data_IF_760589985585
#
_entry.id   IF_760589985585
#
_cell.length_a   1.000
_cell.length_b   1.000
_cell.length_c   1.000
_cell.angle_alpha   90.00
_cell.angle_beta   90.00
_cell.angle_gamma   90.00
#
_symmetry.space_group_name_H-M   'P 1'
#
loop_
_entity.id
_entity.type
_entity.pdbx_description
1 polymer ?
#
# COMPACT_ATOMS: atom_id res chain seq x y z
N UNK A 1 -10.74 -9.01 1.56
CA UNK A 1 -9.12 -9.12 1.59
C UNK A 1 -8.84 -9.20 2.74
N UNK A 2 -7.45 -9.44 3.13
CA UNK A 2 -6.90 -9.69 4.96
C UNK A 2 -6.37 -8.40 4.92
N UNK A 3 -5.29 -7.95 4.46
CA UNK A 3 -4.24 -6.72 4.30
C UNK A 3 -3.18 -6.87 3.72
N UNK A 4 -2.52 -5.99 3.98
CA UNK A 4 -1.22 -5.58 3.50
C UNK A 4 0.25 -5.29 4.20
N UNK A 5 1.21 -6.01 3.50
CA UNK A 5 2.37 -5.07 3.92
C UNK A 5 2.95 -4.95 3.06
N UNK A 6 3.88 -3.77 3.59
CA UNK A 6 4.67 -3.12 3.03
C UNK A 6 5.95 -2.51 3.81
N UNK A 7 6.94 -2.10 2.74
CA UNK A 7 8.20 -1.81 3.93
C UNK A 7 8.07 -0.89 4.71
N UNK A 8 6.93 0.29 4.90
CA UNK A 8 6.90 0.78 5.76
C UNK A 8 6.65 0.40 7.35
N UNK A 9 5.26 -0.90 7.37
CA UNK A 9 4.87 -1.77 8.19
C UNK A 9 6.37 -2.14 8.55
N UNK A 10 7.10 -3.15 7.43
CA UNK A 10 8.46 -3.39 7.98
C UNK A 10 9.29 -2.77 9.13
N UNK A 11 9.71 -1.58 8.50
CA UNK A 11 10.32 -0.76 9.15
C UNK A 11 9.58 -0.21 10.43
N UNK A 12 8.35 0.02 10.17
CA UNK A 12 8.30 0.65 11.58
C UNK A 12 7.85 -0.63 12.69
N UNK A 13 7.66 -1.82 12.39
CA UNK A 13 7.75 -3.20 13.04
C UNK A 13 9.09 -3.19 13.61
N UNK A 14 10.63 -3.02 12.76
CA UNK A 14 11.37 -3.51 13.24
C UNK A 14 11.96 -1.86 14.02
N UNK A 15 11.62 -1.21 13.84
CA UNK A 15 11.48 0.02 14.89
C UNK A 15 11.09 -0.18 16.34
N UNK A 16 9.81 -0.72 16.38
CA UNK A 16 9.04 -1.29 17.00
C UNK A 16 9.45 -3.06 17.99
N UNK A 17 10.06 -3.55 17.67
CA UNK A 17 9.55 -5.12 18.38
C UNK A 17 11.06 -5.72 17.81
N UNK A 18 12.31 -4.46 17.11
CA UNK A 18 13.57 -5.11 16.25
C UNK A 18 13.23 -6.43 16.05
N UNK A 19 14.32 -7.25 16.66
CA UNK A 19 14.54 -8.44 16.07
C UNK A 19 13.39 -9.63 16.30
N UNK A 20 12.34 -9.20 17.28
CA UNK A 20 11.10 -9.87 17.41
C UNK A 20 9.88 -10.11 16.77
N UNK A 21 9.98 -9.02 15.74
CA UNK A 21 9.30 -8.46 14.66
C UNK A 21 9.03 -9.87 13.74
N UNK A 22 9.81 -10.57 13.37
CA UNK A 22 10.70 -11.95 12.18
C UNK A 22 9.89 -13.01 13.25
N UNK A 23 9.36 -13.11 14.75
CA UNK A 23 8.25 -14.07 15.42
C UNK A 23 6.91 -13.67 15.04
N UNK A 24 6.17 -12.85 14.41
CA UNK A 24 5.41 -12.32 14.35
C UNK A 24 4.77 -13.17 13.29
N UNK A 25 3.06 -13.59 13.34
CA UNK A 25 2.17 -13.42 12.55
C UNK A 25 2.01 -12.32 11.44
N UNK A 26 2.04 -12.57 9.92
CA UNK A 26 1.29 -11.36 9.22
C UNK A 26 0.26 -10.56 9.28
N UNK A 27 -0.95 -10.77 9.77
CA UNK A 27 -2.15 -10.74 10.50
C UNK A 27 -1.76 -9.63 11.61
N UNK A 28 -0.76 -10.18 12.59
CA UNK A 28 -0.23 -8.75 13.84
C UNK A 28 0.61 -7.33 13.04
N UNK A 29 1.05 -7.79 11.79
CA UNK A 29 2.17 -6.22 11.51
C UNK A 29 1.40 -5.80 9.86
N UNK A 30 0.58 -6.88 9.63
CA UNK A 30 -0.14 -5.78 8.60
C UNK A 30 -1.32 -4.72 8.08
N UNK A 31 -1.15 -3.87 7.55
CA UNK A 31 -2.52 -2.75 7.38
C UNK A 31 -3.48 -3.17 7.30
N UNK A 32 -4.66 -3.91 7.74
CA UNK A 32 -5.72 -4.90 8.01
C UNK A 32 -6.95 -4.32 6.53
N UNK A 33 -6.88 -2.57 6.46
CA UNK A 33 -7.70 -1.71 5.59
C UNK A 33 -7.00 -0.82 5.16
N UNK A 34 -5.77 -1.28 3.96
CA UNK A 34 -5.00 -1.07 2.93
C UNK A 34 -6.20 0.23 2.19
N UNK A 35 -5.27 1.14 1.69
CA UNK A 35 -6.61 2.31 0.75
C UNK A 35 -6.16 1.60 -0.73
N UNK A 36 -7.43 1.55 -1.31
CA UNK A 36 -7.31 1.02 -2.30
C UNK A 36 -7.72 2.47 -3.31
N UNK A 37 -8.28 1.91 -4.48
CA UNK A 37 -8.48 2.90 -5.29
C UNK A 37 -8.61 1.94 -6.53
N UNK A 38 -9.93 2.76 -7.36
CA UNK A 38 -10.37 1.67 -8.82
C UNK A 38 -9.31 2.33 -9.80
N UNK A 39 -9.42 0.92 -10.37
CA UNK A 39 -8.43 0.83 -11.96
C UNK A 39 -9.39 2.27 -12.53
N UNK A 40 -10.30 2.27 -12.77
CA UNK A 40 -10.79 3.58 -14.07
C UNK A 40 -10.66 4.80 -13.09
N UNK A 41 -9.55 4.93 -12.17
CA UNK A 41 -9.43 6.13 -12.13
C UNK A 41 -7.78 6.70 -11.90
N UNK A 42 -8.12 7.94 -12.14
CA UNK A 42 -6.76 8.95 -13.16
C UNK A 42 -5.94 8.47 -11.95
N UNK A 43 -4.57 8.40 -12.66
CA UNK A 43 -3.53 8.21 -11.93
C UNK A 43 -3.09 9.69 -11.44
N UNK A 44 -3.26 10.85 -11.58
CA UNK A 44 -3.05 12.15 -10.93
C UNK A 44 -3.83 12.26 -9.51
N UNK A 45 -4.94 11.60 -9.44
CA UNK A 45 -5.66 11.27 -8.28
C UNK A 45 -5.41 10.12 -7.34
N UNK A 46 -4.76 9.15 -7.85
CA UNK A 46 -4.00 8.19 -7.27
C UNK A 46 -2.36 9.02 -6.10
N UNK A 47 -1.92 10.00 -7.40
CA UNK A 47 -0.87 10.55 -6.54
C UNK A 47 -1.18 11.63 -5.63
N UNK A 48 -2.19 12.09 -5.62
CA UNK A 48 -3.30 12.95 -4.81
C UNK A 48 -3.39 12.56 -3.26
N UNK A 49 -3.86 10.98 -3.42
CA UNK A 49 -4.31 10.13 -2.38
C UNK A 49 -3.36 10.36 -1.97
N UNK A 50 -1.83 9.09 -2.07
CA UNK A 50 -0.50 8.59 -1.90
C UNK A 50 -0.29 9.94 -0.81
N UNK A 51 -0.01 11.01 -1.63
CA UNK A 51 0.27 12.53 -0.81
C UNK A 51 -0.41 12.47 0.34
N UNK A 52 -1.98 12.83 0.18
CA UNK A 52 -2.94 13.22 1.57
C UNK A 52 -2.23 12.03 2.64
N UNK A 53 -2.20 10.68 2.58
CA UNK A 53 -1.33 9.63 3.02
C UNK A 53 -0.31 9.40 3.84
N UNK A 54 0.25 9.94 2.80
CA UNK A 54 1.81 9.86 3.45
C UNK A 54 1.98 8.28 2.82
N UNK A 55 1.87 7.86 2.19
CA UNK A 55 1.81 5.96 1.09
C UNK A 55 2.52 6.56 -0.17
N UNK A 56 3.15 5.01 -0.33
CA UNK A 56 3.64 4.84 -1.66
C UNK A 56 3.16 4.20 -3.02
N UNK A 57 1.76 3.36 -2.44
CA UNK A 57 1.15 2.53 -3.09
C UNK A 57 0.20 2.30 -2.69
N UNK A 58 -0.99 2.26 -3.82
CA UNK A 58 -2.93 1.95 -3.31
C UNK A 58 -2.86 0.68 -4.38
N UNK A 59 -3.75 -0.12 -3.43
CA UNK A 59 -3.72 -1.49 -3.71
C UNK A 59 -5.11 -1.29 -5.23
N UNK A 60 -5.39 -2.00 -6.21
CA UNK A 60 -6.32 -1.67 -7.48
C UNK A 60 -7.28 -2.97 -7.20
N UNK A 61 -8.43 -3.19 -6.70
CA UNK A 61 -9.63 -4.49 -6.71
C UNK A 61 -9.66 -4.15 -7.59
N UNK A 62 -10.36 -6.09 -8.06
CA UNK A 62 -11.14 -6.21 -8.99
C UNK A 62 -13.14 -6.09 -8.62
N UNK A 63 -14.08 -6.43 -8.78
CA UNK A 63 -15.13 -6.00 -8.95
C UNK A 63 -15.76 -6.86 -7.64
N UNK A 64 -14.94 -8.02 -7.09
CA UNK A 64 -15.00 -8.68 -5.95
C UNK A 64 -14.24 -8.61 -5.15
N UNK A 65 -13.96 -7.10 -4.80
CA UNK A 65 -12.94 -6.18 -3.53
C UNK A 65 -11.77 -7.50 -3.49
N UNK A 66 -11.24 -8.03 -4.35
CA UNK A 66 -9.66 -8.96 -3.85
C UNK A 66 -9.09 -8.24 -4.94
N UNK A 67 -7.35 -8.20 -4.57
CA UNK A 67 -6.66 -7.67 -5.20
C UNK A 67 -6.17 -7.98 -6.87
N UNK A 68 -6.56 -7.15 -7.47
CA UNK A 68 -6.37 -7.28 -9.31
C UNK A 68 -4.94 -6.57 -9.10
N UNK A 69 -4.18 -6.07 -8.52
CA UNK A 69 -2.81 -4.91 -8.96
C UNK A 69 -2.87 -4.24 -7.56
N UNK A 70 -1.56 -3.18 -7.77
CA UNK A 70 -0.43 -2.33 -7.23
C UNK A 70 -0.46 -1.43 -8.18
N UNK A 71 -0.56 -0.04 -7.75
CA UNK A 71 0.39 1.18 -8.53
C UNK A 71 1.21 1.61 -7.20
N UNK A 72 2.29 1.62 -7.76
CA UNK A 72 3.33 2.48 -6.76
C UNK A 72 3.52 4.00 -7.22
N UNK A 73 3.57 4.81 -6.39
CA UNK A 73 4.05 6.58 -6.61
C UNK A 73 5.39 6.72 -7.44
N UNK A 74 6.12 5.58 -7.55
CA UNK A 74 7.17 5.73 -8.47
C UNK A 74 7.45 5.37 -9.96
N UNK A 75 6.03 4.63 -9.83
CA UNK A 75 5.55 4.42 -11.61
C UNK A 75 4.98 5.36 -12.17
N UNK A 76 4.23 5.92 -11.38
CA UNK A 76 3.13 7.66 -11.88
C UNK A 76 4.43 8.54 -12.05
N UNK A 77 5.05 8.65 -11.34
CA UNK A 77 6.41 9.97 -11.58
C UNK A 77 7.18 9.35 -12.77
N UNK A 78 7.82 8.21 -12.92
CA UNK A 78 8.43 7.81 -14.12
C UNK A 78 7.88 7.80 -15.48
N UNK A 79 6.65 7.80 -15.43
CA UNK A 79 5.30 8.06 -16.74
C UNK A 79 4.93 9.17 -17.03
N UNK A 80 5.47 10.53 -16.46
CA UNK A 80 5.63 12.21 -16.56
C UNK A 80 4.19 12.38 -16.30
N UNK A 81 3.86 11.70 -15.29
CA UNK A 81 2.27 12.14 -14.98
C UNK A 81 2.41 13.23 -13.32
N UNK A 82 2.23 14.36 -13.90
CA UNK A 82 3.02 15.42 -12.93
C UNK A 82 2.04 16.74 -13.76
#
# INVERSE_FOLDING_TARGET
>A
MAGVITDGDLRRGLHKWGAGLFGMKAAEVMTRNPRMISRDTLAAKALSLMQQYSITALIVPDEESRPAGVIHLHDILKKGIV
#
